data_IF_216784968123
#
_entry.id   IF_216784968123
#
_cell.length_a   1.000
_cell.length_b   1.000
_cell.length_c   1.000
_cell.angle_alpha   90.00
_cell.angle_beta   90.00
_cell.angle_gamma   90.00
#
_symmetry.space_group_name_H-M   'P 1'
#
loop_
_entity.id
_entity.type
_entity.pdbx_description
1 polymer ?
#
# COMPACT_ATOMS: atom_id res chain seq x y z
N UNK A 1 11.17 -8.47 -1.55
CA UNK A 1 12.20 -7.05 -1.40
C UNK A 1 10.58 -6.04 -1.28
N UNK A 2 11.21 -5.04 -0.37
CA UNK A 2 10.03 -3.99 0.10
C UNK A 2 10.61 -3.09 0.67
N UNK A 3 9.77 -1.94 0.25
CA UNK A 3 9.83 -0.64 0.81
C UNK A 3 9.92 -0.21 2.69
N UNK A 4 10.30 0.49 3.25
CA UNK A 4 10.88 0.99 4.50
C UNK A 4 9.20 1.80 5.03
N UNK A 5 8.42 2.38 4.26
CA UNK A 5 7.48 3.00 4.77
C UNK A 5 6.45 2.38 5.04
N UNK A 6 6.25 2.25 6.27
CA UNK A 6 5.24 1.70 7.03
C UNK A 6 4.04 2.33 7.19
N UNK A 7 2.58 1.74 6.84
CA UNK A 7 1.66 3.06 6.44
C UNK A 7 0.43 2.31 7.02
N UNK A 8 -0.78 2.56 7.79
CA UNK A 8 -1.91 2.05 8.48
C UNK A 8 -3.12 1.75 6.62
N UNK A 9 -3.97 1.07 6.97
CA UNK A 9 -4.94 0.56 5.46
C UNK A 9 -5.73 1.80 5.86
N UNK A 10 -6.35 2.46 6.98
CA UNK A 10 -6.46 4.13 6.85
C UNK A 10 -5.94 5.23 6.55
N UNK A 11 -4.43 5.23 6.34
CA UNK A 11 -3.72 6.25 6.40
C UNK A 11 -3.36 6.09 4.17
N UNK A 12 -3.28 4.66 4.25
CA UNK A 12 -3.61 4.12 2.78
C UNK A 12 -4.73 4.91 2.02
N UNK A 13 -5.86 4.18 2.43
CA UNK A 13 -6.87 5.00 1.68
C UNK A 13 -7.07 6.26 1.29
N UNK A 14 -6.76 7.12 3.04
CA UNK A 14 -6.99 8.69 3.04
C UNK A 14 -5.58 9.14 1.44
N UNK A 15 -4.59 8.42 1.77
CA UNK A 15 -3.18 9.05 0.91
C UNK A 15 -3.89 8.38 -0.81
N UNK A 16 -4.63 7.34 -1.41
CA UNK A 16 -4.92 7.23 -2.38
C UNK A 16 -6.07 8.26 -2.89
N UNK A 17 -6.86 8.57 -1.58
CA UNK A 17 -7.94 9.67 -2.68
C UNK A 17 -7.72 10.80 -2.65
N UNK A 18 -6.21 11.24 -1.56
CA UNK A 18 -5.49 12.80 -2.50
C UNK A 18 -4.70 12.38 -3.41
N UNK A 19 -4.56 11.09 -3.42
CA UNK A 19 -3.42 11.40 -4.68
C UNK A 19 -3.88 11.52 -6.53
N UNK A 20 -5.33 10.18 -6.19
CA UNK A 20 -6.26 10.35 -7.48
C UNK A 20 -7.10 11.60 -7.39
N UNK A 21 -6.89 12.13 -6.56
CA UNK A 21 -8.35 13.27 -6.54
C UNK A 21 -9.64 12.71 -6.54
N UNK A 22 -9.89 11.53 -6.14
CA UNK A 22 -10.99 10.66 -6.33
C UNK A 22 -12.00 11.35 -5.22
N UNK A 23 -13.23 11.13 -5.52
CA UNK A 23 -14.59 12.07 -4.48
C UNK A 23 -15.10 10.57 -3.51
N UNK A 24 -14.07 9.45 -3.53
CA UNK A 24 -14.57 8.55 -2.66
C UNK A 24 -14.76 8.84 -1.06
N UNK A 25 -15.05 8.26 -0.23
CA UNK A 25 -15.28 8.01 0.93
C UNK A 25 -14.41 6.95 1.41
N UNK A 26 -14.47 7.32 2.87
CA UNK A 26 -13.85 5.85 3.44
C UNK A 26 -14.89 5.54 4.23
N UNK A 27 -15.33 4.33 4.23
CA UNK A 27 -15.99 3.15 5.07
C UNK A 27 -15.01 2.37 6.09
N UNK A 28 -15.56 2.41 7.30
CA UNK A 28 -14.96 1.27 8.27
C UNK A 28 -16.22 -0.37 8.48
N UNK A 29 -15.59 -1.24 7.71
CA UNK A 29 -16.42 -2.42 8.07
C UNK A 29 -15.91 -2.95 9.57
N UNK A 30 -16.84 -4.07 10.01
CA UNK A 30 -16.43 -4.95 10.94
C UNK A 30 -15.69 -5.93 9.76
N UNK A 31 -14.47 -6.67 10.41
CA UNK A 31 -13.66 -7.45 10.06
C UNK A 31 -14.30 -8.95 9.28
N UNK A 32 -15.49 -9.33 10.51
CA UNK A 32 -16.28 -10.53 9.47
C UNK A 32 -16.97 -10.65 8.71
N UNK A 33 -17.04 -8.80 7.92
CA UNK A 33 -17.97 -8.57 6.56
C UNK A 33 -16.90 -8.28 5.71
N UNK A 34 -15.64 -7.99 5.80
CA UNK A 34 -14.62 -7.93 4.78
C UNK A 34 -14.24 -9.50 4.60
N UNK A 35 -14.02 -10.21 5.95
CA UNK A 35 -13.02 -11.95 5.70
C UNK A 35 -13.74 -12.80 6.09
N UNK A 36 -13.88 -13.81 5.32
CA UNK A 36 -14.43 -14.62 5.92
C UNK A 36 -14.08 -15.80 7.43
N UNK A 37 -14.86 -16.89 8.22
CA UNK A 37 -14.30 -17.29 9.24
C UNK A 37 -13.31 -18.22 9.26
N UNK A 38 -11.89 -17.73 9.65
CA UNK A 38 -10.56 -18.17 9.50
C UNK A 38 -9.77 -17.82 9.33
N UNK A 39 -10.07 -16.88 8.32
CA UNK A 39 -8.94 -15.83 7.67
C UNK A 39 -7.98 -15.12 8.96
N UNK A 40 -7.07 -15.52 8.78
CA UNK A 40 -5.61 -14.78 9.32
C UNK A 40 -4.82 -13.91 8.28
N UNK A 41 -4.75 -12.68 8.97
CA UNK A 41 -4.05 -11.61 8.81
C UNK A 41 -3.17 -11.31 9.44
N UNK A 42 -2.38 -10.88 9.12
CA UNK A 42 -0.78 -10.46 9.91
C UNK A 42 -0.69 -9.13 9.87
N UNK A 43 -1.09 -8.45 11.14
CA UNK A 43 -1.50 -7.10 11.81
C UNK A 43 -0.44 -6.18 11.19
N UNK A 44 0.78 -6.66 11.33
CA UNK A 44 1.86 -5.69 11.03
C UNK A 44 3.11 -6.89 9.91
N UNK A 45 3.05 -5.23 8.40
CA UNK A 45 4.63 -6.36 8.19
C UNK A 45 5.34 -5.14 7.43
N UNK A 46 6.44 -5.06 7.78
CA UNK A 46 7.59 -4.64 7.86
C UNK A 46 8.98 -5.44 7.39
N UNK A 47 9.67 -5.56 5.96
CA UNK A 47 10.64 -5.93 5.51
C UNK A 47 11.67 -5.63 5.94
N UNK A 48 12.67 -6.21 6.54
CA UNK A 48 13.86 -6.20 6.70
C UNK A 48 15.32 -6.27 5.87
N UNK A 49 15.62 -5.04 4.98
CA UNK A 49 15.62 -5.22 3.68
C UNK A 49 18.05 -5.21 3.70
N UNK A 50 18.12 -4.71 5.04
CA UNK A 50 19.36 -4.49 5.73
C UNK A 50 20.63 -5.22 4.82
N UNK A 51 20.19 -6.45 4.55
CA UNK A 51 21.59 -7.82 4.00
C UNK A 51 21.50 -7.80 2.56
N UNK A 52 20.34 -6.89 2.03
CA UNK A 52 20.18 -6.63 0.46
C UNK A 52 20.88 -5.68 0.16
N UNK A 53 20.45 -4.42 0.92
CA UNK A 53 21.13 -3.23 0.91
C UNK A 53 22.90 -2.93 1.36
N UNK A 54 23.26 -3.71 1.92
CA UNK A 54 24.43 -3.90 2.57
C UNK A 54 25.49 -4.36 1.44
N UNK A 55 25.01 -5.59 0.41
CA UNK A 55 25.54 -6.45 -0.04
C UNK A 55 25.56 -6.16 -1.97
N UNK A 56 24.53 -5.21 -2.17
CA UNK A 56 23.92 -4.59 -3.35
C UNK A 56 24.12 -3.27 -3.50
N UNK A 57 24.06 -2.18 -2.56
CA UNK A 57 23.87 -1.46 -2.22
C UNK A 57 22.11 -0.69 -3.24
N UNK A 58 21.27 -1.88 -3.37
CA UNK A 58 20.06 -1.92 -3.57
C UNK A 58 19.34 -0.90 -2.47
N UNK A 59 18.11 0.09 -3.19
CA UNK A 59 17.11 1.14 -2.31
C UNK A 59 16.55 0.60 -3.09
N UNK A 60 14.68 0.87 -2.30
CA UNK A 60 13.35 1.40 -2.87
C UNK A 60 13.50 2.78 -3.50
N UNK A 61 13.24 2.91 -5.05
CA UNK A 61 13.27 3.97 -5.60
C UNK A 61 12.06 5.03 -6.14
N UNK A 62 11.14 4.42 -5.96
CA UNK A 62 9.50 4.91 -5.75
C UNK A 62 8.96 5.24 -4.14
N UNK A 63 8.56 6.32 -4.25
CA UNK A 63 7.72 6.40 -3.01
C UNK A 63 6.08 5.68 -2.79
N UNK A 64 5.40 5.68 -1.65
CA UNK A 64 4.74 5.18 -2.28
C UNK A 64 3.36 6.05 -2.71
N UNK A 65 3.15 7.39 -2.83
CA UNK A 65 2.57 8.31 -3.36
C UNK A 65 2.90 8.32 -5.26
N UNK A 66 4.16 7.70 -5.32
CA UNK A 66 4.60 7.83 -6.58
C UNK A 66 4.26 6.64 -7.39
N UNK A 67 3.63 5.17 -6.50
CA UNK A 67 3.25 3.73 -6.93
C UNK A 67 1.91 4.28 -7.07
N UNK A 68 1.26 4.61 -6.33
CA UNK A 68 -0.39 4.73 -6.31
C UNK A 68 -0.64 5.96 -7.36
N UNK A 69 0.11 6.83 -7.81
CA UNK A 69 -0.08 7.60 -9.10
C UNK A 69 0.20 6.67 -10.31
N UNK A 70 1.25 5.76 -10.55
CA UNK A 70 1.64 4.88 -11.49
C UNK A 70 0.40 4.41 -11.65
N UNK A 71 -0.44 3.34 -10.76
CA UNK A 71 -1.10 2.38 -10.74
C UNK A 71 -2.68 3.51 -11.47
N UNK A 72 -2.72 4.12 -10.85
CA UNK A 72 -4.10 5.38 -10.92
C UNK A 72 -3.93 5.75 -12.60
N UNK A 73 -2.54 6.08 -13.71
CA UNK A 73 -2.25 6.15 -14.39
C UNK A 73 -2.56 4.84 -15.40
N UNK A 74 -1.95 4.07 -15.09
CA UNK A 74 -2.91 2.59 -15.36
C UNK A 74 -3.83 2.12 -15.47
N UNK A 75 -4.73 2.57 -14.28
CA UNK A 75 -6.02 2.27 -14.34
C UNK A 75 -6.82 3.07 -15.62
N UNK A 76 -6.66 4.09 -15.68
CA UNK A 76 -7.38 4.99 -16.07
C UNK A 76 -7.32 4.99 -17.85
N UNK A 77 -6.00 4.21 -18.21
CA UNK A 77 -5.60 4.14 -19.55
C UNK A 77 -6.36 3.01 -20.10
N UNK A 78 -6.95 1.76 -19.07
CA UNK A 78 -7.99 0.68 -19.38
C UNK A 78 -8.96 0.99 -20.27
N UNK A 79 -9.61 0.26 -21.32
CA UNK A 79 -10.72 0.24 -21.80
C UNK A 79 -11.82 0.08 -21.75
#
# INVERSE_FOLDING_TARGET
>A
IGGEEEVTIGELAKRVISVTGSSSTIAYLPYSEAYPPGFEETMRRVPDTTKLREFTGWKPKFTLDAIIKDIETYLRALP
#
